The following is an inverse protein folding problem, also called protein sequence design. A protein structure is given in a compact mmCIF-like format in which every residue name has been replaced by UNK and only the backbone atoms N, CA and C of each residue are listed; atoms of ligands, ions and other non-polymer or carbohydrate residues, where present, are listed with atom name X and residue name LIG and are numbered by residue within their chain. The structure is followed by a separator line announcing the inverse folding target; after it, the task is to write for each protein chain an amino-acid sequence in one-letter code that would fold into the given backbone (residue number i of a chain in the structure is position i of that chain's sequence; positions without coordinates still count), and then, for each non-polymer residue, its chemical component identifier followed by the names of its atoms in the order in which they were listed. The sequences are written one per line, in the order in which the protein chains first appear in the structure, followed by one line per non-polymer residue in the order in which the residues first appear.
data_IF_760364039952
#
_entry.id   IF_760364039952
#
_cell.length_a   1.000
_cell.length_b   1.000
_cell.length_c   1.000
_cell.angle_alpha   90.00
_cell.angle_beta   90.00
_cell.angle_gamma   90.00
#
_symmetry.space_group_name_H-M   'P 1'
#
loop_
_entity.id
_entity.type
_entity.pdbx_description
1 polymer ?
#
# COMPACT_ATOMS: atom_id res chain seq x y z
N UNK A 1 31.43 45.84 19.33
CA UNK A 1 31.43 44.54 18.73
C UNK A 1 30.55 43.55 19.05
N UNK A 2 29.67 43.32 20.54
CA UNK A 2 29.40 42.54 21.21
C UNK A 2 27.93 42.31 20.39
N UNK A 3 27.06 43.27 19.86
CA UNK A 3 25.84 42.88 19.44
C UNK A 3 25.55 42.10 18.31
N UNK A 4 26.49 42.02 17.25
CA UNK A 4 26.36 41.48 16.49
C UNK A 4 26.32 39.97 16.24
N UNK A 5 27.31 39.38 17.41
CA UNK A 5 27.26 37.80 17.79
C UNK A 5 26.43 37.37 18.39
N UNK A 6 25.62 38.36 19.22
CA UNK A 6 24.60 37.35 19.82
C UNK A 6 23.42 38.01 18.76
N UNK A 7 23.04 38.80 17.98
CA UNK A 7 21.72 38.70 16.85
C UNK A 7 22.30 37.17 15.71
N UNK A 8 23.18 36.99 15.77
CA UNK A 8 24.27 36.19 14.87
C UNK A 8 23.59 34.61 15.89
N UNK A 9 23.88 34.63 16.75
CA UNK A 9 23.71 33.61 17.62
C UNK A 9 22.03 33.23 18.42
N UNK A 10 20.77 34.24 18.28
CA UNK A 10 19.74 34.36 17.88
C UNK A 10 19.21 33.42 16.80
N UNK A 11 19.93 33.99 15.42
CA UNK A 11 19.26 33.44 14.41
C UNK A 11 19.52 32.08 14.10
N UNK A 12 20.92 31.58 14.53
CA UNK A 12 20.86 30.31 14.56
C UNK A 12 20.52 29.09 15.38
N UNK A 13 20.27 29.58 16.42
CA UNK A 13 19.55 29.48 17.54
C UNK A 13 17.95 28.53 16.95
N UNK A 14 17.40 30.14 16.21
CA UNK A 14 16.26 30.05 15.84
C UNK A 14 16.13 29.10 14.96
N UNK A 15 17.12 29.00 13.82
CA UNK A 15 17.41 28.46 12.73
C UNK A 15 17.23 27.22 12.97
N UNK A 16 18.06 26.62 14.34
CA UNK A 16 18.22 25.13 14.60
C UNK A 16 16.64 24.74 15.37
N UNK A 17 16.69 25.57 15.99
CA UNK A 17 15.10 24.96 16.83
C UNK A 17 14.03 24.90 15.93
N UNK A 18 13.75 25.39 14.95
CA UNK A 18 12.72 25.70 13.67
C UNK A 18 13.27 24.14 12.77
N UNK A 19 14.79 24.10 12.71
CA UNK A 19 14.69 22.65 11.64
C UNK A 19 14.61 21.32 12.71
N UNK A 20 14.66 21.36 14.04
CA UNK A 20 14.36 20.37 14.98
C UNK A 20 12.61 19.77 14.99
N UNK A 21 12.03 20.79 14.81
CA UNK A 21 10.50 21.49 14.69
C UNK A 21 10.32 20.65 13.75
N UNK A 22 10.73 20.67 12.03
CA UNK A 22 10.55 20.26 11.06
C UNK A 22 10.57 19.04 11.33
N UNK A 23 12.01 18.33 11.64
CA UNK A 23 12.62 17.17 11.41
C UNK A 23 11.25 15.84 12.08
N UNK A 24 11.11 16.83 13.54
CA UNK A 24 10.32 16.09 14.32
C UNK A 24 9.10 15.67 14.27
N UNK A 25 8.31 16.54 13.12
CA UNK A 25 6.88 17.22 12.28
C UNK A 25 6.70 15.95 11.58
N UNK A 26 7.68 15.75 10.65
CA UNK A 26 7.90 14.35 9.47
C UNK A 26 8.25 13.34 10.15
N UNK A 27 8.71 13.07 11.31
CA UNK A 27 8.99 11.44 11.84
C UNK A 27 8.28 11.39 12.52
N UNK A 28 6.68 12.28 13.58
CA UNK A 28 5.56 11.68 14.00
C UNK A 28 4.44 11.30 12.90
N UNK A 29 4.82 11.92 11.69
CA UNK A 29 3.59 11.47 10.38
C UNK A 29 4.33 10.43 9.44
N UNK A 30 5.77 10.03 9.68
CA UNK A 30 5.95 8.98 9.16
C UNK A 30 5.67 8.13 10.06
N UNK A 31 5.66 8.09 11.52
CA UNK A 31 5.20 7.29 12.49
C UNK A 31 3.95 6.79 12.53
N UNK A 32 2.84 7.55 12.06
CA UNK A 32 1.56 7.65 11.80
C UNK A 32 1.45 6.37 10.80
N UNK A 33 1.88 6.88 9.59
CA UNK A 33 1.75 5.79 8.58
C UNK A 33 2.30 4.79 8.77
N UNK A 34 3.55 4.42 9.71
CA UNK A 34 4.22 3.00 10.13
C UNK A 34 3.49 2.49 10.94
N UNK A 35 2.62 2.33 11.48
CA UNK A 35 1.85 1.93 12.64
C UNK A 35 1.16 0.75 12.13
N UNK A 36 0.59 0.75 10.64
CA UNK A 36 -0.16 -1.14 10.33
C UNK A 36 0.31 -1.94 10.03
N UNK A 37 1.96 -2.10 10.48
CA UNK A 37 2.82 -2.90 10.34
C UNK A 37 2.24 -4.51 11.16
N UNK A 38 1.11 -4.76 11.13
CA UNK A 38 0.80 -6.78 11.69
C UNK A 38 1.73 -6.95 11.21
N UNK A 39 2.46 -7.83 12.22
CA UNK A 39 3.92 -8.82 12.02
C UNK A 39 2.72 -9.78 11.20
N UNK A 40 3.87 -9.98 10.04
CA UNK A 40 3.70 -11.42 9.49
C UNK A 40 3.51 -12.23 9.51
N UNK A 41 2.66 -13.26 10.25
CA UNK A 41 3.16 -14.34 10.99
C UNK A 41 3.43 -15.20 10.06
N UNK A 42 4.70 -16.01 10.52
CA UNK A 42 5.40 -17.30 9.33
C UNK A 42 3.92 -18.11 8.99
N UNK A 43 3.62 -18.22 7.76
CA UNK A 43 2.57 -19.15 7.24
C UNK A 43 3.40 -20.61 7.29
N UNK A 44 3.47 -21.86 8.19
CA UNK A 44 4.22 -22.71 8.71
C UNK A 44 4.56 -23.56 7.09
N UNK A 45 5.29 -24.95 7.14
CA UNK A 45 5.41 -25.32 6.32
C UNK A 45 4.45 -26.54 5.36
N UNK A 46 3.86 -26.00 4.41
CA UNK A 46 3.12 -26.83 3.57
C UNK A 46 3.63 -28.17 2.99
N UNK A 47 3.04 -29.45 3.34
CA UNK A 47 3.85 -30.52 2.76
C UNK A 47 4.13 -30.81 1.74
N UNK A 48 5.06 -31.61 1.21
CA UNK A 48 5.44 -32.46 0.02
C UNK A 48 4.64 -33.26 -0.80
N UNK A 49 4.52 -33.14 -2.33
CA UNK A 49 3.83 -34.06 -2.91
C UNK A 49 5.36 -34.15 -4.26
N UNK A 50 5.42 -35.56 -4.19
CA UNK A 50 6.51 -35.98 -5.38
C UNK A 50 5.77 -35.89 -6.78
N UNK A 51 6.52 -35.81 -8.01
CA UNK A 51 7.09 -36.84 -8.76
C UNK A 51 7.21 -35.99 -10.19
N UNK A 52 8.83 -36.05 -10.66
CA UNK A 52 9.42 -36.32 -12.20
C UNK A 52 8.72 -37.37 -13.26
N UNK A 53 9.40 -36.77 -14.22
CA UNK A 53 9.66 -36.04 -15.37
C UNK A 53 9.57 -36.62 -16.74
N UNK A 54 8.72 -35.35 -17.30
CA UNK A 54 8.65 -35.65 -18.87
C UNK A 54 8.80 -34.41 -19.96
N UNK A 55 9.66 -34.30 -20.55
CA UNK A 55 9.75 -32.88 -21.97
C UNK A 55 10.22 -33.88 -22.72
N UNK A 56 9.85 -33.52 -24.57
CA UNK A 56 10.10 -32.24 -25.32
C UNK A 56 9.35 -32.32 -26.09
N UNK A 57 9.16 -31.13 -26.80
CA UNK A 57 8.67 -31.20 -27.82
C UNK A 57 7.41 -29.74 -28.46
N UNK A 58 7.89 -28.64 -29.05
CA UNK A 58 7.91 -27.66 -29.72
C UNK A 58 5.99 -26.84 -30.14
N UNK A 59 6.08 -25.73 -30.23
CA UNK A 59 5.49 -24.95 -31.15
C UNK A 59 3.76 -25.26 -31.19
N UNK A 60 3.32 -24.34 -30.44
CA UNK A 60 2.21 -23.61 -30.57
C UNK A 60 1.62 -22.73 -29.39
N UNK A 61 1.47 -21.35 -29.95
CA UNK A 61 0.49 -20.30 -29.30
C UNK A 61 1.53 -19.70 -28.25
N UNK A 62 1.83 -18.16 -28.32
CA UNK A 62 1.96 -17.48 -26.85
C UNK A 62 0.83 -17.86 -26.04
N UNK A 63 1.30 -18.01 -24.90
CA UNK A 63 0.41 -17.87 -23.69
C UNK A 63 -0.57 -16.34 -23.56
N UNK A 64 -1.45 -16.28 -24.53
CA UNK A 64 -2.28 -15.68 -23.73
C UNK A 64 -3.59 -15.80 -22.78
N UNK A 65 -2.48 -16.55 -22.01
CA UNK A 65 -3.10 -17.15 -20.64
C UNK A 65 -2.38 -15.90 -19.42
N UNK A 66 -3.07 -14.71 -19.79
CA UNK A 66 -3.22 -13.40 -18.58
C UNK A 66 -3.91 -14.46 -17.64
N UNK A 67 -3.13 -15.17 -16.60
CA UNK A 67 -3.71 -15.78 -15.26
C UNK A 67 -5.36 -14.38 -14.75
N UNK A 68 -6.24 -14.81 -15.04
CA UNK A 68 -7.92 -13.43 -14.92
C UNK A 68 -7.39 -13.32 -13.28
N UNK A 69 -6.95 -12.17 -12.78
CA UNK A 69 -7.00 -11.65 -11.76
C UNK A 69 -8.26 -12.05 -11.29
N UNK A 70 -8.41 -13.32 -9.86
CA UNK A 70 -9.96 -13.90 -9.44
C UNK A 70 -10.02 -13.48 -8.35
N UNK A 71 -9.16 -12.88 -7.58
CA UNK A 71 -9.16 -12.06 -6.17
C UNK A 71 -8.55 -10.72 -5.86
N UNK A 72 -9.27 -9.96 -4.99
CA UNK A 72 -8.84 -8.37 -4.72
C UNK A 72 -9.17 -8.74 -3.09
N UNK A 73 -7.98 -8.57 -2.41
CA UNK A 73 -7.46 -8.58 -1.59
C UNK A 73 -6.78 -7.18 -0.82
N UNK A 74 -7.71 -6.73 0.43
CA UNK A 74 -7.37 -5.90 0.97
C UNK A 74 -6.20 -6.05 1.79
N UNK A 75 -4.92 -5.64 1.58
CA UNK A 75 -3.59 -6.10 2.27
C UNK A 75 -3.85 -5.43 3.81
N UNK A 76 -4.11 -3.74 3.68
CA UNK A 76 -3.95 -2.63 4.91
C UNK A 76 -4.99 -2.13 4.94
N UNK A 77 -5.25 -1.27 6.13
CA UNK A 77 -6.43 -0.20 6.56
C UNK A 77 -7.51 -0.85 7.28
N UNK A 78 -8.21 0.03 7.29
CA UNK A 78 -9.58 -0.81 7.84
C UNK A 78 -10.13 -1.93 7.26
N UNK A 79 -10.12 -1.50 6.29
CA UNK A 79 -11.10 -3.25 5.59
C UNK A 79 -9.98 -4.43 5.25
N UNK A 80 -8.46 -4.22 5.85
CA UNK A 80 -7.47 -5.17 5.67
C UNK A 80 -7.96 -6.38 6.26
N UNK A 81 -7.46 -7.41 5.10
CA UNK A 81 -8.51 -8.74 5.46
C UNK A 81 -9.58 -9.36 4.71
N UNK A 82 -10.42 -7.88 4.03
CA UNK A 82 -11.66 -7.65 2.89
C UNK A 82 -10.94 -8.89 1.84
N UNK A 83 -11.74 -9.93 1.40
CA UNK A 83 -11.43 -10.06 -0.32
C UNK A 83 -13.03 -10.30 -0.71
N UNK A 84 -12.65 -9.78 -2.34
CA UNK A 84 -13.41 -9.57 -3.61
C UNK A 84 -13.38 -10.73 -4.51
N UNK A 85 -14.52 -11.19 -4.82
CA UNK A 85 -13.93 -12.44 -6.01
C UNK A 85 -14.29 -11.15 -7.75
N UNK A 86 -12.99 -11.70 -8.15
CA UNK A 86 -13.10 -10.48 -9.44
C UNK A 86 -13.99 -11.45 -10.67
N UNK A 87 -15.25 -12.17 -10.10
CA UNK A 87 -15.13 -13.23 -10.99
C UNK A 87 -16.40 -12.57 -12.17
N UNK A 88 -17.37 -11.89 -11.13
CA UNK A 88 -18.82 -12.00 -11.79
C UNK A 88 -19.65 -10.63 -12.78
N UNK A 89 -18.33 -9.56 -12.44
CA UNK A 89 -18.78 -8.09 -12.73
C UNK A 89 -17.62 -7.08 -12.74
N UNK A 90 -17.95 -5.64 -12.92
CA UNK A 90 -17.08 -4.40 -12.75
C UNK A 90 -16.96 -4.55 -10.94
N UNK A 91 -15.65 -4.43 -10.89
CA UNK A 91 -15.94 -4.00 -8.98
C UNK A 91 -15.26 -2.23 -8.82
N UNK A 92 -16.15 -1.49 -7.76
CA UNK A 92 -16.09 -0.60 -7.95
C UNK A 92 -15.40 0.22 -6.27
N UNK A 93 -14.56 0.92 -6.78
CA UNK A 93 -13.92 1.52 -5.41
C UNK A 93 -13.30 2.62 -5.12
N UNK A 94 -14.20 3.40 -4.37
CA UNK A 94 -14.55 4.58 -3.94
C UNK A 94 -15.20 5.13 -2.70
N UNK A 95 -15.29 6.30 -2.56
CA UNK A 95 -15.82 6.94 -0.54
C UNK A 95 -17.69 6.77 -1.31
N UNK A 96 -17.86 6.39 -2.48
CA UNK A 96 -19.52 6.56 -2.46
C UNK A 96 -20.35 5.08 -1.90
N UNK A 97 -20.98 5.21 -1.60
CA UNK A 97 -21.86 4.14 -0.81
C UNK A 97 -22.41 3.18 -1.42
N UNK A 98 -22.68 3.40 -3.00
CA UNK A 98 -22.81 2.75 -4.28
C UNK A 98 -21.67 2.09 -4.55
N UNK A 99 -20.50 2.30 -4.19
CA UNK A 99 -19.06 1.31 -4.52
C UNK A 99 -18.77 -0.18 -3.92
N UNK A 100 -18.60 -1.13 -4.68
CA UNK A 100 -18.53 -2.55 -4.20
C UNK A 100 -17.42 -2.65 -3.27
N UNK A 101 -16.40 -1.70 -2.89
CA UNK A 101 -15.46 -1.61 -2.21
C UNK A 101 -16.09 0.25 -1.59
N UNK A 102 -16.29 0.51 0.15
CA UNK A 102 -16.36 1.67 0.43
C UNK A 102 -15.49 2.02 0.73
N UNK A 103 -14.29 2.93 0.69
CA UNK A 103 -13.10 3.91 1.23
C UNK A 103 -14.12 4.82 1.82
N UNK A 104 -13.49 4.58 3.58
CA UNK A 104 -13.52 5.52 4.55
C UNK A 104 -12.60 6.85 4.48
N UNK A 105 -11.36 6.90 3.62
CA UNK A 105 -10.70 7.86 3.86
C UNK A 105 -10.67 8.88 2.46
N UNK A 106 -9.90 9.77 3.10
CA UNK A 106 -9.86 11.56 2.76
C UNK A 106 -9.07 11.49 1.74
N UNK A 107 -8.48 10.63 1.20
CA UNK A 107 -7.67 10.98 0.32
C UNK A 107 -8.39 10.16 -1.26
N UNK A 108 -9.45 9.41 -0.94
CA UNK A 108 -10.49 8.58 -2.22
C UNK A 108 -11.04 9.26 -2.75
N UNK A 109 -11.19 9.57 -3.99
CA UNK A 109 -12.40 10.00 -4.74
C UNK A 109 -14.02 9.34 -4.30
N UNK A 110 -14.99 10.05 -4.85
CA UNK A 110 -16.08 9.42 -4.64
C UNK A 110 -16.42 7.92 -5.56
N UNK A 111 -15.56 8.45 -7.01
CA UNK A 111 -15.45 7.08 -7.72
C UNK A 111 -13.73 6.82 -7.88
N UNK A 112 -13.29 6.07 -7.74
CA UNK A 112 -11.90 6.64 -7.78
C UNK A 112 -11.21 5.40 -8.61
N UNK A 113 -11.48 4.11 -8.95
CA UNK A 113 -10.96 2.83 -9.54
C UNK A 113 -12.19 1.60 -10.19
N UNK A 114 -12.08 1.29 -11.63
CA UNK A 114 -13.37 0.77 -11.48
C UNK A 114 -12.22 -0.72 -12.16
N UNK A 115 -12.28 -1.57 -11.66
CA UNK A 115 -11.31 -3.26 -12.37
C UNK A 115 -12.47 -3.84 -13.14
N UNK A 116 -11.95 -4.28 -14.47
CA UNK A 116 -13.12 -5.11 -14.98
C UNK A 116 -12.26 -6.26 -15.13
N UNK A 117 -12.88 -7.72 -14.83
CA UNK A 117 -12.12 -8.83 -15.45
C UNK A 117 -12.04 -8.68 -16.67
N UNK A 118 -11.24 -9.66 -17.22
CA UNK A 118 -10.43 -9.69 -18.65
C UNK A 118 -10.40 -11.34 -18.81
#
# INVERSE_FOLDING_TARGET
MGSALVVAAVKFGLLAVLWLFVIFAFRTLRGDLSGSKVARMPAGPRVTSAAAPRTPSASSGRPSGRSSARRLVVTEGALAGTTIGLGDGPVTLGRADDSTLVLTDDYASSRHARLVPG
#
